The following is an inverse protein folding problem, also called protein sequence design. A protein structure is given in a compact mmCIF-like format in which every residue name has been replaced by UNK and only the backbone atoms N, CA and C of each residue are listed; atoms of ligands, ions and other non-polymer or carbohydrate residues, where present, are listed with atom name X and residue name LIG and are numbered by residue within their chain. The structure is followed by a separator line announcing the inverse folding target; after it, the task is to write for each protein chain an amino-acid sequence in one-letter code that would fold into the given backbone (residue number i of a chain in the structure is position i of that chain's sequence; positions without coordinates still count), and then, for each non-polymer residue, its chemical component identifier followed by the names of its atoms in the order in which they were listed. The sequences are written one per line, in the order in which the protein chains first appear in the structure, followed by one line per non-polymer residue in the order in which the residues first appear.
data_IF_551247654813
#
_entry.id   IF_551247654813
#
_cell.length_a   1.000
_cell.length_b   1.000
_cell.length_c   1.000
_cell.angle_alpha   90.00
_cell.angle_beta   90.00
_cell.angle_gamma   90.00
#
_symmetry.space_group_name_H-M   'P 1'
#
loop_
_entity.id
_entity.type
_entity.pdbx_description
1 polymer ?
#
# COMPACT_ATOMS: atom_id res chain seq x y z
N UNK A 1 -9.90 -41.73 44.69
CA UNK A 1 -9.79 -40.47 45.20
C UNK A 1 -8.16 -40.61 45.44
N UNK A 2 -7.91 -39.78 44.21
CA UNK A 2 -6.21 -39.60 43.83
C UNK A 2 -6.52 -38.16 45.11
N UNK A 3 -5.63 -37.74 45.23
CA UNK A 3 -4.78 -36.37 45.82
C UNK A 3 -4.43 -35.54 44.45
N UNK A 4 -5.54 -34.27 44.04
CA UNK A 4 -5.06 -33.50 43.23
C UNK A 4 -3.28 -32.78 44.33
N UNK A 5 -2.26 -32.87 43.35
CA UNK A 5 -1.29 -32.41 43.19
C UNK A 5 -1.32 -30.75 43.26
N UNK A 6 -0.56 -30.26 44.30
CA UNK A 6 -1.05 -28.66 44.58
C UNK A 6 0.19 -27.78 43.31
N UNK A 7 -0.79 -27.35 42.39
CA UNK A 7 -0.25 -26.52 41.48
C UNK A 7 0.45 -25.76 42.20
N UNK A 8 1.54 -25.60 41.33
CA UNK A 8 2.91 -24.76 41.86
C UNK A 8 2.40 -23.48 41.26
N UNK A 9 2.08 -22.50 42.26
CA UNK A 9 2.03 -21.44 41.73
C UNK A 9 3.42 -20.97 41.32
N UNK A 10 3.61 -20.08 40.04
CA UNK A 10 4.76 -19.06 40.13
C UNK A 10 4.92 -18.44 41.03
N UNK A 11 6.28 -18.20 42.12
CA UNK A 11 6.63 -17.51 43.04
C UNK A 11 5.99 -15.84 42.59
N UNK A 12 5.21 -15.48 43.78
CA UNK A 12 5.11 -13.67 43.61
C UNK A 12 6.15 -12.82 43.50
N UNK A 13 7.19 -13.46 43.69
CA UNK A 13 8.31 -12.39 43.07
C UNK A 13 9.98 -13.53 42.76
N UNK A 14 10.33 -13.35 41.60
CA UNK A 14 11.97 -13.70 41.59
C UNK A 14 13.00 -12.74 41.79
N UNK A 15 13.85 -13.17 42.29
CA UNK A 15 15.07 -12.28 42.55
C UNK A 15 15.67 -12.14 41.56
N UNK A 16 15.62 -10.98 40.77
CA UNK A 16 16.51 -10.38 39.84
C UNK A 16 17.20 -8.74 39.84
N UNK A 17 17.85 -8.00 38.94
CA UNK A 17 17.70 -7.16 38.94
C UNK A 17 16.93 -6.51 37.37
N UNK A 18 16.04 -5.27 37.70
CA UNK A 18 15.49 -4.76 36.71
C UNK A 18 16.29 -4.27 35.35
N UNK A 19 16.12 -4.98 34.46
CA UNK A 19 16.79 -4.30 33.03
C UNK A 19 15.85 -3.53 32.53
N UNK A 20 16.40 -1.90 31.88
CA UNK A 20 15.74 -1.18 31.55
C UNK A 20 16.25 -1.11 30.12
N UNK A 21 15.81 -0.51 29.06
CA UNK A 21 16.01 -0.14 27.93
C UNK A 21 17.45 0.61 27.56
N UNK A 22 17.59 1.36 28.73
CA UNK A 22 19.10 2.05 28.76
C UNK A 22 20.30 0.79 29.23
N UNK A 23 20.01 -0.52 29.80
CA UNK A 23 20.85 -1.48 30.22
C UNK A 23 21.40 -2.02 28.35
N UNK A 24 20.10 -2.29 27.36
CA UNK A 24 20.52 -2.56 26.38
C UNK A 24 21.72 -1.96 25.04
N UNK A 25 21.17 -0.57 25.52
CA UNK A 25 21.67 0.58 24.70
C UNK A 25 23.39 0.78 24.92
N UNK A 26 23.56 0.86 26.26
CA UNK A 26 24.67 0.97 26.96
C UNK A 26 25.60 -0.48 27.42
N UNK A 27 24.96 -1.52 27.06
CA UNK A 27 25.39 -2.47 26.88
C UNK A 27 26.18 -3.06 28.68
N UNK A 28 25.16 -2.65 29.59
CA UNK A 28 25.26 -2.92 30.70
C UNK A 28 24.63 -4.66 31.08
N UNK A 29 24.42 -5.32 30.07
CA UNK A 29 23.43 -6.69 30.30
C UNK A 29 24.68 -7.73 29.14
N UNK A 30 24.54 -8.56 28.96
CA UNK A 30 24.90 -9.69 27.98
C UNK A 30 23.99 -9.58 27.18
N UNK A 31 23.83 -9.39 25.55
CA UNK A 31 23.37 -9.00 24.82
C UNK A 31 23.45 -9.93 23.36
N UNK A 32 22.89 -9.96 22.63
CA UNK A 32 23.56 -10.46 21.01
C UNK A 32 22.21 -9.90 20.22
N UNK A 33 23.10 -8.37 19.04
CA UNK A 33 22.55 -8.39 17.97
C UNK A 33 22.76 -9.20 17.06
N UNK A 34 21.66 -9.57 15.75
CA UNK A 34 21.51 -10.31 14.66
C UNK A 34 20.54 -9.31 13.67
N UNK A 35 21.02 -9.23 12.26
CA UNK A 35 20.06 -8.89 11.07
C UNK A 35 20.09 -9.80 10.44
N UNK A 36 18.85 -10.79 10.95
CA UNK A 36 18.08 -11.60 10.22
C UNK A 36 18.16 -11.56 8.44
N UNK A 37 18.97 -11.81 8.04
CA UNK A 37 18.47 -12.18 6.19
C UNK A 37 17.01 -13.15 6.29
N UNK A 38 16.24 -12.39 6.16
CA UNK A 38 14.50 -12.77 6.54
C UNK A 38 14.20 -13.03 4.55
N UNK A 39 14.84 -14.25 4.03
CA UNK A 39 14.28 -14.50 2.92
C UNK A 39 12.27 -14.73 2.83
N UNK A 40 11.67 -13.72 2.56
CA UNK A 40 10.35 -14.43 2.10
C UNK A 40 9.97 -14.40 0.97
N UNK A 41 9.00 -15.42 0.28
CA UNK A 41 8.01 -14.98 -0.59
C UNK A 41 7.08 -15.25 -0.25
N UNK A 42 6.34 -14.40 -1.69
CA UNK A 42 4.91 -13.87 -1.41
C UNK A 42 4.25 -14.10 -2.47
N UNK A 43 2.95 -15.81 -2.54
CA UNK A 43 2.15 -15.37 -4.06
C UNK A 43 1.59 -14.46 -3.88
N UNK A 44 1.37 -13.51 -4.95
CA UNK A 44 0.48 -12.42 -5.08
C UNK A 44 -0.81 -13.35 -5.48
N UNK A 45 -1.14 -13.97 -6.05
CA UNK A 45 -2.59 -14.90 -6.11
C UNK A 45 -3.13 -14.47 -7.33
N UNK A 46 -4.18 -14.92 -7.68
CA UNK A 46 -4.80 -14.50 -9.47
C UNK A 46 -5.02 -12.83 -9.26
N UNK A 47 -5.24 -12.47 -8.56
CA UNK A 47 -6.05 -11.14 -8.97
C UNK A 47 -4.85 -9.73 -8.77
N UNK A 48 -3.77 -10.42 -7.78
CA UNK A 48 -2.94 -8.55 -8.01
C UNK A 48 -1.87 -9.46 -9.00
N UNK A 49 -1.49 -10.70 -9.21
CA UNK A 49 -1.24 -11.18 -10.84
C UNK A 49 -1.17 -10.88 -11.98
N UNK A 50 -2.54 -10.62 -12.25
CA UNK A 50 -2.96 -9.88 -13.47
C UNK A 50 -3.02 -8.55 -12.99
N UNK A 51 -3.55 -7.89 -12.09
CA UNK A 51 -3.19 -6.41 -11.97
C UNK A 51 -1.74 -5.62 -12.20
N UNK A 52 -0.77 -6.82 -11.49
CA UNK A 52 0.37 -6.29 -11.58
C UNK A 52 1.14 -6.25 -13.41
N UNK A 53 0.67 -7.51 -13.83
CA UNK A 53 1.03 -7.62 -15.84
C UNK A 53 0.07 -7.14 -16.81
N UNK A 54 -1.39 -6.50 -16.24
CA UNK A 54 -2.05 -4.98 -16.81
C UNK A 54 -0.80 -3.74 -16.77
N UNK A 55 -0.34 -3.49 -15.43
CA UNK A 55 0.10 -2.01 -15.32
C UNK A 55 1.52 -2.36 -15.79
N UNK A 56 2.16 -3.61 -16.29
CA UNK A 56 3.37 -3.62 -17.20
C UNK A 56 2.64 -3.63 -18.39
N UNK A 57 1.51 -3.62 -18.76
CA UNK A 57 1.48 -3.57 -20.45
C UNK A 57 0.66 -2.13 -20.16
N UNK A 58 1.02 -1.14 -19.34
CA UNK A 58 0.33 0.12 -19.57
C UNK A 58 -0.81 0.21 -19.21
N UNK A 59 -1.81 -0.44 -18.63
CA UNK A 59 -3.36 -0.79 -18.63
C UNK A 59 -3.67 -0.92 -16.69
N UNK A 60 -4.58 0.29 -16.38
CA UNK A 60 -5.01 -0.13 -14.94
C UNK A 60 -5.97 -1.11 -15.19
N UNK A 61 -5.69 -2.27 -14.41
CA UNK A 61 -7.08 -3.26 -14.23
C UNK A 61 -7.93 -3.06 -12.91
N UNK A 62 -9.47 -3.44 -13.41
CA UNK A 62 -10.19 -3.58 -12.11
C UNK A 62 -11.16 -4.86 -12.48
N UNK A 63 -11.68 -5.35 -11.24
CA UNK A 63 -12.54 -6.99 -11.19
C UNK A 63 -14.56 -5.81 -11.28
N UNK A 64 -15.07 -6.23 -11.78
CA UNK A 64 -16.64 -6.05 -11.71
C UNK A 64 -17.23 -7.63 -11.11
N UNK A 65 -18.03 -6.69 -9.98
CA UNK A 65 -18.77 -8.04 -9.59
C UNK A 65 -20.31 -8.66 -10.03
N UNK A 66 -20.44 -9.61 -10.29
CA UNK A 66 -21.14 -9.61 -11.04
C UNK A 66 -22.94 -9.78 -10.48
N UNK A 67 -22.51 -9.83 -8.75
CA UNK A 67 -23.71 -10.02 -7.42
C UNK A 67 -24.44 -7.78 -7.63
N UNK A 68 -23.71 -7.28 -7.22
CA UNK A 68 -23.82 -6.35 -7.01
C UNK A 68 -23.04 -4.59 -7.95
N UNK A 69 -22.74 -5.25 -9.20
CA UNK A 69 -22.28 -4.43 -10.29
C UNK A 69 -20.80 -3.50 -9.99
N UNK A 70 -20.53 -3.68 -8.67
CA UNK A 70 -19.35 -2.79 -8.19
C UNK A 70 -18.16 -2.63 -9.04
N UNK A 71 -17.47 -2.23 -9.29
CA UNK A 71 -15.79 -2.26 -10.45
C UNK A 71 -14.85 -1.71 -8.90
N UNK A 72 -13.89 -2.65 -8.84
CA UNK A 72 -13.12 -2.11 -7.50
C UNK A 72 -11.41 -2.32 -8.02
N UNK A 73 -10.86 -1.28 -7.89
CA UNK A 73 -9.62 -1.45 -8.03
C UNK A 73 -8.86 -1.05 -6.52
N UNK A 74 -7.70 -1.07 -6.02
CA UNK A 74 -7.22 -2.73 -6.81
C UNK A 74 -7.97 -3.99 -6.87
N UNK A 75 -7.70 -4.77 -7.86
CA UNK A 75 -8.65 -5.77 -7.55
C UNK A 75 -8.67 -6.78 -6.70
N UNK A 76 -9.68 -7.34 -6.09
CA UNK A 76 -9.69 -8.72 -4.88
C UNK A 76 -10.50 -9.89 -5.49
N UNK A 77 -9.71 -10.80 -5.30
CA UNK A 77 -10.38 -12.29 -5.27
C UNK A 77 -12.05 -12.63 -5.14
N UNK A 78 -12.39 -11.34 -4.23
CA UNK A 78 -13.97 -11.53 -4.03
C UNK A 78 -14.18 -10.30 -3.58
N UNK A 79 -16.05 -9.66 -3.77
CA UNK A 79 -16.42 -8.10 -3.41
C UNK A 79 -16.24 -7.97 -1.69
N UNK A 80 -15.39 -6.85 -1.05
CA UNK A 80 -15.69 -6.56 0.17
C UNK A 80 -17.29 -6.48 0.66
N UNK A 81 -18.06 -5.58 -0.19
CA UNK A 81 -19.22 -5.65 0.25
C UNK A 81 -20.86 -6.76 0.38
N UNK A 82 -20.59 -7.19 -0.73
CA UNK A 82 -21.33 -8.70 -0.86
C UNK A 82 -21.21 -10.85 -1.20
N UNK A 83 -19.28 -10.04 -0.70
CA UNK A 83 -18.86 -11.40 -0.20
C UNK A 83 -18.90 -12.22 -2.07
N UNK A 84 -19.26 -11.69 -3.08
CA UNK A 84 -19.47 -12.66 -4.38
C UNK A 84 -18.00 -12.46 -4.77
N UNK A 85 -18.13 -13.96 -5.89
CA UNK A 85 -16.71 -13.69 -6.36
C UNK A 85 -16.67 -12.44 -7.75
N UNK A 86 -15.05 -12.46 -7.74
CA UNK A 86 -15.21 -11.00 -8.53
C UNK A 86 -14.08 -11.26 -9.74
N UNK A 87 -14.82 -11.67 -10.97
CA UNK A 87 -14.07 -12.75 -11.98
C UNK A 87 -14.47 -11.53 -13.62
N UNK A 88 -15.22 -10.46 -13.19
CA UNK A 88 -15.42 -9.69 -14.88
C UNK A 88 -14.65 -8.62 -14.32
N UNK A 89 -12.99 -9.31 -15.46
CA UNK A 89 -11.90 -7.99 -15.53
C UNK A 89 -12.51 -6.91 -16.60
N UNK A 90 -12.05 -5.67 -15.95
CA UNK A 90 -12.41 -4.58 -16.79
C UNK A 90 -11.04 -3.72 -16.87
N UNK A 91 -11.13 -3.34 -18.11
CA UNK A 91 -10.28 -2.04 -18.01
C UNK A 91 -10.47 -0.81 -18.00
N UNK A 92 -10.01 -0.18 -16.50
CA UNK A 92 -9.82 0.93 -16.35
C UNK A 92 -9.42 2.52 -16.98
N UNK A 93 -9.82 3.62 -16.43
CA UNK A 93 -8.96 4.86 -16.98
C UNK A 93 -7.90 4.77 -16.37
N UNK A 94 -6.88 5.44 -17.22
CA UNK A 94 -5.55 5.47 -16.43
C UNK A 94 -5.78 7.18 -15.91
N UNK A 95 -6.80 7.90 -16.27
CA UNK A 95 -7.15 9.33 -15.30
C UNK A 95 -8.32 8.98 -14.05
N UNK A 96 -8.08 10.08 -13.38
CA UNK A 96 -8.30 9.98 -12.22
C UNK A 96 -8.68 11.09 -11.50
N UNK A 97 -8.91 11.48 -10.16
CA UNK A 97 -9.51 12.13 -8.82
C UNK A 97 -8.84 12.31 -7.78
N UNK A 98 -7.86 13.33 -7.27
CA UNK A 98 -7.15 13.19 -6.09
C UNK A 98 -8.26 12.71 -4.93
N UNK A 99 -8.55 12.01 -4.26
CA UNK A 99 -9.08 11.26 -3.40
C UNK A 99 -8.54 12.61 -2.19
N UNK A 100 -7.39 12.71 -1.39
CA UNK A 100 -6.53 12.75 -0.63
C UNK A 100 -5.33 12.98 -0.83
N UNK A 101 -4.15 13.75 -0.03
CA UNK A 101 -3.11 14.28 -0.60
C UNK A 101 -2.16 14.31 0.74
N UNK A 102 -0.75 13.90 1.11
CA UNK A 102 0.03 14.64 2.02
C UNK A 102 1.79 15.33 1.18
N UNK A 103 2.10 16.29 2.19
CA UNK A 103 3.02 16.98 1.50
C UNK A 103 4.49 16.48 2.38
N UNK A 104 4.99 15.91 1.69
CA UNK A 104 6.46 15.08 2.40
C UNK A 104 7.45 15.83 2.39
N UNK A 105 8.16 16.16 3.48
CA UNK A 105 9.16 16.86 3.46
C UNK A 105 10.64 15.72 4.19
N UNK A 106 10.05 14.41 3.89
CA UNK A 106 11.09 12.81 4.37
C UNK A 106 10.71 12.32 3.05
N UNK A 107 12.01 11.55 2.29
CA UNK A 107 12.60 10.71 2.18
C UNK A 107 12.15 9.05 2.59
N UNK A 108 12.00 8.24 1.82
CA UNK A 108 11.39 6.49 2.72
C UNK A 108 12.72 6.07 3.40
N UNK A 109 13.54 7.23 3.90
CA UNK A 109 14.74 6.90 4.96
C UNK A 109 14.83 8.07 6.12
N UNK A 110 13.71 8.68 6.16
CA UNK A 110 13.44 9.14 7.33
C UNK A 110 14.29 10.79 7.06
N UNK A 111 15.14 10.94 6.04
CA UNK A 111 15.64 12.14 5.80
C UNK A 111 15.02 13.07 5.76
N UNK A 112 15.46 14.16 6.07
CA UNK A 112 14.84 15.79 5.65
C UNK A 112 15.10 16.02 4.32
N UNK A 113 14.08 16.30 3.44
CA UNK A 113 14.23 16.84 1.99
C UNK A 113 13.49 17.93 1.57
N UNK A 114 14.62 19.06 0.75
CA UNK A 114 14.17 20.76 0.08
C UNK A 114 12.60 20.51 -0.31
N UNK A 115 12.69 19.91 -1.54
CA UNK A 115 11.88 19.66 -2.54
C UNK A 115 10.75 18.30 -1.63
N UNK A 116 9.43 18.45 -1.83
CA UNK A 116 8.51 17.69 -0.85
C UNK A 116 8.10 16.53 -1.78
N UNK A 117 7.78 15.82 -1.26
CA UNK A 117 7.31 14.48 -2.49
C UNK A 117 5.64 15.07 -2.09
N UNK A 118 5.17 14.99 -3.13
CA UNK A 118 3.64 14.89 -3.29
C UNK A 118 3.05 13.42 -3.44
N UNK A 119 2.13 13.23 -2.23
CA UNK A 119 1.69 11.54 -2.52
C UNK A 119 0.54 11.63 -1.76
N UNK A 120 -0.19 10.59 -2.77
CA UNK A 120 -1.82 10.10 -1.79
C UNK A 120 -2.25 9.77 -2.56
N UNK A 121 -4.06 9.63 -2.77
CA UNK A 121 -4.34 8.40 -3.06
C UNK A 121 -5.31 9.07 -4.28
N UNK A 122 -5.61 8.38 -5.11
CA UNK A 122 -6.43 8.95 -6.86
C UNK A 122 -7.63 7.47 -6.60
N UNK A 123 -8.32 8.32 -6.46
CA UNK A 123 -9.55 7.30 -7.31
C UNK A 123 -9.79 7.39 -8.73
N UNK A 124 -9.46 6.22 -9.16
CA UNK A 124 -9.80 5.81 -10.60
C UNK A 124 -10.72 5.89 -11.34
N UNK A 125 -10.98 6.28 -12.26
CA UNK A 125 -11.93 6.84 -13.45
C UNK A 125 -12.70 5.47 -13.75
N UNK A 126 -13.97 5.07 -13.49
CA UNK A 126 -14.57 3.84 -14.21
C UNK A 126 -14.43 2.78 -12.80
N UNK A 127 -14.10 3.11 -11.47
CA UNK A 127 -14.13 2.50 -10.48
C UNK A 127 -15.43 2.73 -9.92
N UNK A 128 -16.59 1.87 -9.31
CA UNK A 128 -18.14 2.30 -9.29
C UNK A 128 -18.37 1.62 -8.37
N UNK A 129 -19.70 2.32 -7.07
CA UNK A 129 -20.16 2.97 -7.06
C UNK A 129 -19.33 4.23 -6.46
N UNK A 130 -18.40 3.58 -5.37
CA UNK A 130 -17.96 4.61 -4.56
C UNK A 130 -16.67 4.66 -5.34
N UNK A 131 -15.97 6.17 -4.91
CA UNK A 131 -14.83 6.13 -5.51
C UNK A 131 -13.70 5.54 -4.74
N UNK A 132 -12.86 4.52 -6.03
CA UNK A 132 -10.92 3.44 -5.76
C UNK A 132 -10.75 3.69 -6.20
N UNK A 133 -9.55 3.33 -5.14
CA UNK A 133 -8.17 3.29 -6.12
C UNK A 133 -7.04 2.89 -5.13
N UNK A 134 -6.15 3.87 -5.36
CA UNK A 134 -4.67 3.45 -4.97
C UNK A 134 -3.74 4.64 -4.84
N UNK A 135 -3.05 4.79 -3.67
CA UNK A 135 -1.83 5.59 -3.03
C UNK A 135 -1.03 5.67 -4.64
N UNK A 136 -0.55 6.62 -4.59
CA UNK A 136 0.76 7.03 -5.70
C UNK A 136 1.46 8.06 -5.57
N UNK A 137 2.31 8.85 -6.39
CA UNK A 137 3.04 10.12 -6.66
C UNK A 137 2.31 10.82 -7.41
N UNK A 138 2.18 12.31 -6.88
CA UNK A 138 1.82 13.13 -7.85
C UNK A 138 3.09 14.25 -8.52
N UNK A 139 2.96 14.37 -9.71
CA UNK A 139 3.69 15.21 -10.69
C UNK A 139 3.94 16.35 -11.72
N UNK A 140 4.44 17.07 -12.11
CA UNK A 140 4.12 18.67 -12.88
C UNK A 140 3.08 19.34 -12.06
N UNK A 141 2.92 18.84 -10.93
CA UNK A 141 2.11 20.20 -9.89
C UNK A 141 3.00 20.70 -8.70
N UNK A 142 2.90 21.92 -8.45
CA UNK A 142 3.74 21.96 -7.56
C UNK A 142 2.44 21.65 -5.75
N UNK A 143 3.25 22.30 -4.79
CA UNK A 143 2.74 21.87 -3.61
C UNK A 143 1.58 23.06 -3.39
N UNK A 144 1.42 24.16 -4.11
CA UNK A 144 0.72 25.17 -3.92
C UNK A 144 -0.74 25.30 -4.89
N UNK A 145 -0.34 24.11 -6.00
CA UNK A 145 -1.69 23.77 -6.62
C UNK A 145 -2.07 22.38 -6.45
N UNK A 146 -1.70 21.89 -6.05
CA UNK A 146 -2.48 20.10 -5.61
C UNK A 146 -3.56 20.58 -4.88
N UNK A 147 -4.68 20.13 -4.87
CA UNK A 147 -5.83 19.86 -4.33
C UNK A 147 -6.83 18.74 -4.34
N UNK A 148 -7.50 18.55 -3.41
CA UNK A 148 -8.16 17.47 -3.17
C UNK A 148 -9.26 17.56 -4.28
N UNK A 149 -9.82 16.95 -5.18
CA UNK A 149 -11.04 16.99 -6.61
C UNK A 149 -10.27 16.86 -7.72
N UNK A 150 -8.91 17.66 -7.61
CA UNK A 150 -8.04 17.71 -9.04
C UNK A 150 -8.10 16.72 -9.37
N UNK A 151 -8.25 16.68 -11.17
CA UNK A 151 -8.28 15.62 -12.02
C UNK A 151 -6.70 15.81 -12.57
N UNK A 152 -6.81 14.42 -12.48
CA UNK A 152 -5.29 13.31 -12.65
C UNK A 152 -4.66 12.66 -13.54
N UNK A 153 -4.19 12.16 -14.22
CA UNK A 153 -3.63 11.70 -15.29
C UNK A 153 -2.41 10.69 -15.13
N UNK A 154 -2.52 9.42 -15.03
CA UNK A 154 -1.02 8.51 -14.91
C UNK A 154 0.26 8.67 -16.36
N UNK A 155 1.17 9.49 -15.34
CA UNK A 155 2.41 9.46 -16.47
C UNK A 155 3.13 7.80 -16.14
N UNK A 156 3.23 6.89 -17.16
CA UNK A 156 4.23 5.91 -17.48
C UNK A 156 5.29 5.78 -17.73
N UNK A 157 6.13 4.83 -16.72
CA UNK A 157 7.01 4.81 -17.43
C UNK A 157 7.55 3.82 -19.33
N UNK A 158 8.26 4.48 -19.76
CA UNK A 158 8.52 3.38 -21.51
C UNK A 158 8.60 1.99 -20.60
N UNK A 159 7.85 1.64 -21.74
CA UNK A 159 7.61 -0.20 -21.55
C UNK A 159 8.72 -0.89 -21.61
N UNK A 160 9.94 -0.75 -22.13
CA UNK A 160 10.88 -1.36 -21.65
C UNK A 160 11.86 -1.53 -19.94
N UNK A 161 11.16 -0.21 -19.46
CA UNK A 161 11.47 -0.69 -17.53
C UNK A 161 9.96 -0.92 -16.92
N UNK A 162 9.01 -1.14 -18.03
CA UNK A 162 7.77 -1.71 -16.87
C UNK A 162 8.39 -3.05 -16.69
N UNK A 163 7.60 -3.61 -15.12
CA UNK A 163 8.51 -4.24 -14.63
C UNK A 163 7.27 -5.49 -13.92
N UNK A 164 5.93 -5.02 -14.23
CA UNK A 164 4.68 -5.25 -13.79
C UNK A 164 4.72 -4.94 -11.76
N UNK A 165 4.72 -3.60 -11.50
CA UNK A 165 5.08 -2.67 -10.09
C UNK A 165 4.12 -1.95 -10.29
N UNK A 166 3.83 -1.51 -9.79
CA UNK A 166 2.82 0.02 -9.10
C UNK A 166 3.57 1.20 -9.36
N UNK A 167 4.85 0.94 -9.33
CA UNK A 167 5.67 2.08 -9.76
C UNK A 167 5.96 1.91 -11.07
N UNK A 168 5.49 1.60 -12.06
CA UNK A 168 5.29 1.77 -13.54
C UNK A 168 4.58 2.72 -13.94
N UNK A 169 3.85 2.91 -13.23
CA UNK A 169 3.28 4.91 -13.07
C UNK A 169 4.03 5.15 -12.76
N UNK A 170 4.75 6.07 -13.42
CA UNK A 170 5.69 6.93 -12.39
C UNK A 170 5.58 7.66 -11.63
N UNK A 171 4.07 8.51 -12.20
CA UNK A 171 3.19 9.32 -11.49
C UNK A 171 1.99 9.72 -12.14
N UNK A 172 1.28 10.77 -11.10
CA UNK A 172 0.10 11.41 -11.95
C UNK A 172 0.69 12.40 -11.82
N UNK A 173 0.09 13.13 -13.37
CA UNK A 173 -0.38 14.44 -13.40
C UNK A 173 -1.29 14.91 -13.46
N UNK A 174 -1.32 16.82 -13.50
CA UNK A 174 -3.05 17.36 -13.72
C UNK A 174 -3.60 17.03 -15.15
N UNK A 175 -4.59 16.80 -15.41
CA UNK A 175 -5.12 16.53 -16.38
C UNK A 175 -5.72 18.33 -16.92
N UNK A 176 -5.44 18.70 -17.62
CA UNK A 176 -5.58 20.32 -18.55
C UNK A 176 -6.73 20.01 -19.38
N UNK A 177 -7.10 20.13 -19.34
CA UNK A 177 -8.55 20.61 -20.41
C UNK A 177 -8.40 20.24 -22.03
N UNK A 178 -8.25 19.38 -22.83
CA UNK A 178 -7.80 19.00 -24.31
C UNK A 178 -7.36 17.68 -24.50
N UNK A 179 -7.03 17.22 -23.12
CA UNK A 179 -6.34 15.39 -22.96
C UNK A 179 -7.25 14.76 -22.85
#
# INVERSE_FOLDING_TARGET
MEKKEDNKSSPPYAPGTHVGTKDIYQKNITYTWWEPEIQYSWSLGPAYSKFLQGLKEGKILGVNCHKCDRVITPPRSFCEYCYGPTEGWVELKDTGTINTYSISYLDPNANRIEDPILIGVISIDGARPDPMGFMHYFGEMSKDEIHIGMKVKAVWKPEEEREGSITDIKYFKPLRGGE
#
